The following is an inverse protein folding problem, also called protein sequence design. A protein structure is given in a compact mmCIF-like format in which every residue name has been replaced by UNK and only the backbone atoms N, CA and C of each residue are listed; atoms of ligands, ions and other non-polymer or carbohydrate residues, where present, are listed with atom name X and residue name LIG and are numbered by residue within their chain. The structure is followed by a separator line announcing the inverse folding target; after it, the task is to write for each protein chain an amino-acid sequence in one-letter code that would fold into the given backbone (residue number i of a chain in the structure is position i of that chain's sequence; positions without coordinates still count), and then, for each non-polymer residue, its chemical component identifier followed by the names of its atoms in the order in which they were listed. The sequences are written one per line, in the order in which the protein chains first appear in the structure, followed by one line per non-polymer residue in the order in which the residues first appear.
data_IF_662562507388
#
_entry.id   IF_662562507388
#
_cell.length_a   1.000
_cell.length_b   1.000
_cell.length_c   1.000
_cell.angle_alpha   90.00
_cell.angle_beta   90.00
_cell.angle_gamma   90.00
#
_symmetry.space_group_name_H-M   'P 1'
#
loop_
_entity.id
_entity.type
_entity.pdbx_description
1 polymer ?
#
# COMPACT_ATOMS: atom_id res chain seq x y z
N UNK A 1 4.22 -6.10 -8.37
CA UNK A 1 3.64 -6.69 -7.10
C UNK A 1 2.36 -6.49 -6.95
N UNK A 2 1.62 -7.38 -6.82
CA UNK A 2 0.11 -7.84 -6.42
C UNK A 2 -0.48 -6.83 -5.41
N UNK A 3 -0.17 -6.22 -4.51
CA UNK A 3 -0.65 -5.32 -3.30
C UNK A 3 -0.31 -3.93 -4.22
N UNK A 4 0.24 -3.66 -4.87
CA UNK A 4 0.26 -2.21 -5.61
C UNK A 4 -0.81 -2.49 -6.42
N UNK A 5 -0.89 -3.49 -7.53
CA UNK A 5 -1.61 -4.06 -8.99
C UNK A 5 -3.08 -3.77 -7.89
N UNK A 6 -3.55 -4.45 -6.76
CA UNK A 6 -4.77 -4.43 -6.17
C UNK A 6 -5.28 -2.90 -5.52
N UNK A 7 -4.10 -2.19 -5.54
CA UNK A 7 -4.32 -0.96 -4.88
C UNK A 7 -5.33 0.13 -5.80
N UNK A 8 -5.09 1.07 -4.84
CA UNK A 8 -5.55 2.55 -5.86
C UNK A 8 -4.13 3.32 -6.25
N UNK A 9 -3.10 2.82 -5.99
CA UNK A 9 -1.77 3.57 -6.37
C UNK A 9 -1.04 2.46 -7.42
N UNK A 10 -0.12 3.45 -8.33
CA UNK A 10 0.38 3.14 -9.16
C UNK A 10 1.83 2.93 -8.41
N UNK A 11 2.94 1.99 -8.94
CA UNK A 11 4.67 1.99 -8.89
C UNK A 11 5.08 3.02 -8.51
N UNK A 12 4.65 4.12 -9.03
CA UNK A 12 5.46 5.29 -9.71
C UNK A 12 4.90 6.10 -8.18
N UNK A 13 3.32 6.32 -7.94
CA UNK A 13 3.03 6.66 -7.44
C UNK A 13 4.01 5.93 -5.25
N UNK A 14 3.68 5.14 -5.82
CA UNK A 14 4.56 4.53 -4.62
C UNK A 14 5.81 4.78 -4.17
N UNK A 15 6.66 4.76 -5.64
CA UNK A 15 7.92 5.38 -5.23
C UNK A 15 8.66 6.64 -5.07
N UNK A 16 7.34 7.35 -5.47
CA UNK A 16 7.73 8.90 -4.91
C UNK A 16 7.19 8.97 -3.15
N UNK A 17 6.15 8.23 -2.97
CA UNK A 17 6.06 7.97 -1.20
C UNK A 17 6.97 7.61 -0.57
N UNK A 18 7.15 6.65 -0.87
CA UNK A 18 8.44 5.56 -0.47
C UNK A 18 9.55 7.11 0.08
N UNK A 19 10.34 7.56 -1.40
CA UNK A 19 11.39 8.24 -1.53
C UNK A 19 11.30 10.11 -0.57
N UNK A 20 9.73 10.12 -0.31
CA UNK A 20 9.72 11.36 0.03
C UNK A 20 9.95 10.94 1.90
N UNK A 21 9.15 9.95 1.94
CA UNK A 21 9.33 9.80 3.24
C UNK A 21 10.52 9.14 3.70
N UNK A 22 11.67 8.90 2.86
CA UNK A 22 13.02 8.87 3.38
C UNK A 22 13.62 10.23 3.04
N UNK A 23 13.06 11.09 2.89
CA UNK A 23 13.87 12.35 3.32
C UNK A 23 14.07 12.60 1.94
N UNK A 24 14.18 11.58 0.61
CA UNK A 24 15.12 12.36 -0.26
C UNK A 24 14.33 13.25 -1.20
N UNK A 25 15.00 13.72 -2.10
CA UNK A 25 14.23 14.49 -2.80
C UNK A 25 13.78 14.30 -4.05
N UNK A 26 13.47 15.38 -5.14
CA UNK A 26 13.40 15.68 -6.30
C UNK A 26 14.04 14.58 -7.25
N UNK A 27 13.53 13.69 -7.71
CA UNK A 27 13.66 12.54 -8.67
C UNK A 27 14.85 13.48 -9.80
N UNK A 28 16.43 13.44 -10.35
CA UNK A 28 17.10 14.52 -11.47
C UNK A 28 15.96 14.07 -12.49
N UNK A 29 15.35 13.47 -12.78
CA UNK A 29 14.80 13.76 -14.47
C UNK A 29 13.50 14.03 -14.23
N UNK A 30 12.90 14.94 -13.38
CA UNK A 30 11.53 15.16 -13.42
C UNK A 30 11.68 17.12 -12.78
N UNK A 31 10.77 17.63 -13.54
CA UNK A 31 11.13 18.66 -12.84
C UNK A 31 10.16 19.07 -11.67
N UNK A 32 10.39 20.33 -10.89
CA UNK A 32 10.08 20.78 -9.55
C UNK A 32 8.16 20.81 -9.90
N UNK A 33 7.77 21.48 -11.18
CA UNK A 33 6.68 21.38 -10.65
C UNK A 33 5.59 20.12 -10.68
N UNK A 34 6.52 19.03 -11.74
CA UNK A 34 5.65 17.79 -11.91
C UNK A 34 6.04 16.83 -10.72
N UNK A 35 7.29 17.26 -9.76
CA UNK A 35 7.26 16.90 -8.32
C UNK A 35 5.97 16.78 -7.90
N UNK A 36 6.17 17.99 -7.39
CA UNK A 36 4.98 18.72 -6.36
C UNK A 36 3.77 18.08 -6.66
N UNK A 37 3.40 17.84 -8.22
CA UNK A 37 2.23 17.86 -8.49
C UNK A 37 1.97 16.11 -8.29
N UNK A 38 2.89 16.01 -8.38
CA UNK A 38 2.76 13.92 -8.21
C UNK A 38 2.69 13.94 -6.83
N UNK A 39 3.05 14.48 -5.64
CA UNK A 39 3.32 14.31 -4.44
C UNK A 39 1.71 14.92 -3.96
N UNK A 40 1.09 15.46 -4.60
CA UNK A 40 -0.51 16.16 -3.88
C UNK A 40 -0.71 15.29 -4.43
N UNK A 41 -0.97 14.71 -5.40
CA UNK A 41 -2.07 13.72 -5.98
C UNK A 41 -1.98 12.49 -5.09
N UNK A 42 -0.91 11.71 -4.75
CA UNK A 42 -0.67 10.79 -3.80
C UNK A 42 -0.93 11.03 -2.44
N UNK A 43 -1.14 12.39 -1.82
CA UNK A 43 -1.76 13.18 -0.62
C UNK A 43 -3.21 13.34 -1.14
N UNK A 44 -3.73 13.68 -1.74
CA UNK A 44 -4.78 13.55 -2.09
C UNK A 44 -5.72 12.26 -1.77
N UNK A 45 -4.81 11.46 -3.04
CA UNK A 45 -5.35 9.88 -3.25
C UNK A 45 -5.37 9.55 -1.37
N UNK A 46 -4.48 9.33 -0.60
CA UNK A 46 -3.93 8.91 0.59
C UNK A 46 -4.99 8.97 1.92
N UNK A 47 -5.19 10.54 1.45
CA UNK A 47 -7.02 10.94 2.06
C UNK A 47 -7.99 10.43 1.96
N UNK A 48 -8.11 10.20 0.36
CA UNK A 48 -9.44 9.80 0.22
C UNK A 48 -9.47 8.54 0.35
N UNK A 49 -8.82 7.78 0.23
CA UNK A 49 -8.68 6.44 1.25
C UNK A 49 -8.98 6.68 3.21
N UNK A 50 -8.31 7.38 3.74
CA UNK A 50 -8.71 7.08 5.17
C UNK A 50 -10.32 7.57 4.99
N UNK A 51 -10.98 8.40 4.21
CA UNK A 51 -11.97 8.79 4.57
C UNK A 51 -12.99 7.63 3.97
N UNK A 52 -12.24 7.00 3.04
CA UNK A 52 -13.21 5.28 2.63
C UNK A 52 -13.58 4.59 3.59
N UNK A 53 -12.32 4.44 4.06
CA UNK A 53 -12.15 3.23 5.85
C UNK A 53 -12.95 3.98 6.84
N UNK A 54 -13.14 5.25 7.16
CA UNK A 54 -13.92 5.62 7.97
C UNK A 54 -15.26 5.52 7.98
N UNK A 55 -15.58 5.75 6.58
CA UNK A 55 -17.10 5.26 5.97
C UNK A 55 -17.49 3.91 5.82
N UNK A 56 -16.76 3.03 5.40
CA UNK A 56 -16.37 1.67 5.34
C UNK A 56 -17.04 1.26 6.95
N UNK A 57 -16.08 1.54 7.67
CA UNK A 57 -16.21 1.20 9.30
C UNK A 57 -17.43 1.51 10.52
N UNK A 58 -17.67 2.97 9.29
CA UNK A 58 -19.26 3.34 10.04
C UNK A 58 -20.29 3.02 9.42
N UNK A 59 -20.38 2.47 8.24
CA UNK A 59 -21.64 1.63 8.13
C UNK A 59 -21.42 0.12 8.08
N UNK A 60 -20.29 -0.39 8.74
CA UNK A 60 -20.66 -2.14 9.86
C UNK A 60 -19.95 -2.66 8.10
N UNK A 61 -19.40 -2.41 6.92
CA UNK A 61 -18.71 -3.23 5.59
C UNK A 61 -17.52 -4.21 6.79
N UNK A 62 -16.76 -3.25 7.23
CA UNK A 62 -15.54 -3.76 7.76
C UNK A 62 -15.60 -4.62 8.99
N UNK A 63 -14.96 -5.91 9.04
CA UNK A 63 -15.50 -6.66 10.03
C UNK A 63 -14.74 -6.33 11.15
N UNK A 64 -15.25 -6.35 12.18
CA UNK A 64 -15.12 -5.64 13.66
C UNK A 64 -13.02 -5.39 14.04
N UNK A 65 -12.43 -6.80 13.46
CA UNK A 65 -11.03 -6.41 13.76
C UNK A 65 -10.13 -6.31 12.42
N UNK A 66 -11.23 -5.52 11.42
CA UNK A 66 -10.45 -5.17 10.20
C UNK A 66 -9.32 -4.26 10.39
N UNK A 67 -8.97 -3.47 10.93
CA UNK A 67 -8.11 -2.62 11.44
C UNK A 67 -7.06 -3.15 12.05
N UNK A 68 -7.22 -3.67 12.94
CA UNK A 68 -6.00 -4.14 13.43
C UNK A 68 -5.64 -5.54 12.85
N UNK A 69 -6.51 -6.27 12.27
CA UNK A 69 -5.69 -7.05 11.07
C UNK A 69 -4.71 -6.45 9.96
N UNK A 70 -5.51 -5.60 9.50
CA UNK A 70 -4.65 -4.68 8.56
C UNK A 70 -3.72 -3.92 9.12
N UNK A 71 -2.99 -3.86 9.99
CA UNK A 71 -2.15 -3.22 10.89
C UNK A 71 -0.84 -4.47 10.84
N UNK A 72 -1.54 -5.88 10.68
CA UNK A 72 -0.37 -7.02 11.27
C UNK A 72 -0.15 -7.08 9.95
N UNK A 73 -1.19 -7.13 8.90
CA UNK A 73 -0.87 -7.49 7.49
C UNK A 73 0.55 -6.31 6.82
N UNK A 74 0.24 -4.88 7.20
CA UNK A 74 1.39 -4.03 6.72
C UNK A 74 2.64 -4.06 7.42
N UNK A 75 2.62 -4.33 8.87
CA UNK A 75 3.81 -5.01 9.46
C UNK A 75 4.63 -6.19 8.61
N UNK A 76 3.89 -7.42 7.98
CA UNK A 76 4.00 -8.29 7.00
C UNK A 76 4.79 -7.92 6.05
N UNK A 77 3.73 -6.61 5.55
CA UNK A 77 4.54 -6.31 3.82
C UNK A 77 5.91 -5.76 4.19
N UNK A 78 5.97 -5.00 5.45
CA UNK A 78 7.14 -4.23 5.68
C UNK A 78 8.67 -4.92 5.80
N UNK A 79 7.86 -6.04 6.56
CA UNK A 79 9.43 -7.24 6.30
C UNK A 79 9.66 -7.72 5.00
N UNK A 80 8.31 -7.94 4.45
CA UNK A 80 9.07 -8.07 3.22
C UNK A 80 9.78 -7.20 2.26
N UNK A 81 9.33 -6.24 2.06
CA UNK A 81 10.02 -5.32 1.33
C UNK A 81 11.58 -4.63 1.95
N UNK A 82 11.94 -5.03 3.29
CA UNK A 82 13.09 -4.72 3.72
C UNK A 82 13.96 -6.14 3.49
N UNK A 83 12.83 -7.79 2.65
CA UNK A 83 14.04 -8.34 2.48
C UNK A 83 14.07 -8.42 1.26
N UNK A 84 13.38 -7.53 0.49
CA UNK A 84 13.38 -7.49 -1.13
C UNK A 84 15.11 -7.93 -1.88
N UNK A 85 16.32 -7.41 -1.34
CA UNK A 85 17.23 -7.42 -1.99
C UNK A 85 18.21 -8.73 -1.56
N UNK A 86 17.32 -9.96 -0.69
CA UNK A 86 17.49 -10.49 -0.05
C UNK A 86 17.91 -12.31 -1.77
N UNK A 87 18.38 -13.09 -2.16
CA UNK A 87 17.92 -14.54 -2.86
C UNK A 87 17.26 -15.21 -1.86
N UNK A 88 16.91 -15.05 -1.32
CA UNK A 88 16.26 -15.93 -0.27
C UNK A 88 14.47 -16.00 -0.45
N UNK A 89 14.00 -14.98 -1.10
CA UNK A 89 13.01 -14.91 -1.64
C UNK A 89 12.49 -15.69 -2.83
N UNK A 90 11.66 -16.97 -3.44
CA UNK A 90 11.45 -17.61 -4.70
C UNK A 90 10.17 -16.79 -5.15
N UNK A 91 10.24 -16.97 -6.01
CA UNK A 91 8.58 -16.12 -6.54
C UNK A 91 7.26 -16.76 -6.62
N UNK A 92 7.32 -18.21 -5.82
CA UNK A 92 6.56 -19.16 -5.48
C UNK A 92 6.11 -18.50 -3.66
N UNK A 93 7.06 -18.53 -3.27
CA UNK A 93 6.88 -18.14 -1.61
C UNK A 93 5.89 -16.45 -1.55
N UNK A 94 6.60 -16.14 -2.72
CA UNK A 94 5.92 -14.85 -3.04
C UNK A 94 4.20 -14.69 -3.10
N UNK A 95 4.03 -15.61 -4.50
CA UNK A 95 2.50 -15.69 -4.45
C UNK A 95 1.98 -16.44 -3.44
N UNK A 96 2.07 -17.25 -2.86
CA UNK A 96 2.02 -17.62 -1.84
C UNK A 96 1.45 -16.72 -0.42
N UNK A 97 2.41 -15.92 -0.03
CA UNK A 97 1.96 -14.90 0.46
C UNK A 97 0.90 -13.70 0.13
N UNK A 98 1.19 -13.39 -1.31
CA UNK A 98 0.18 -13.06 -1.80
C UNK A 98 -1.57 -13.11 -1.81
N UNK A 99 -1.60 -14.76 -2.20
CA UNK A 99 -2.30 -15.28 -2.02
C UNK A 99 -3.13 -15.37 -0.77
N UNK A 100 -2.89 -15.61 0.40
CA UNK A 100 -3.40 -15.79 1.59
C UNK A 100 -3.66 -14.19 2.17
N UNK A 101 -2.58 -13.06 1.75
CA UNK A 101 -3.42 -11.82 2.04
C UNK A 101 -4.45 -11.36 1.02
N UNK A 102 -4.62 -11.79 -0.18
CA UNK A 102 -5.86 -11.23 -0.44
C UNK A 102 -6.80 -12.06 -0.30
N UNK A 103 -6.98 -13.32 0.39
CA UNK A 103 -8.31 -13.85 1.16
C UNK A 103 -8.42 -13.19 2.38
N UNK A 104 -7.51 -12.83 3.20
CA UNK A 104 -7.66 -12.24 4.50
C UNK A 104 -8.60 -10.81 4.52
N UNK A 105 -7.60 -10.38 3.08
CA UNK A 105 -8.57 -8.96 2.54
C UNK A 105 -9.66 -9.00 2.66
N UNK A 106 -9.99 -10.00 1.31
CA UNK A 106 -11.30 -10.02 0.74
C UNK A 106 -12.88 -10.37 2.04
N UNK A 107 -11.80 -11.55 3.24
CA UNK A 107 -12.95 -11.66 4.65
C UNK A 107 -13.26 -10.42 5.36
N UNK A 108 -12.56 -9.21 5.33
CA UNK A 108 -12.63 -7.89 6.15
C UNK A 108 -13.90 -6.91 5.96
N UNK A 109 -13.99 -7.53 4.17
CA UNK A 109 -14.91 -6.96 3.77
C UNK A 109 -16.37 -7.95 3.81
N UNK A 110 -17.37 -7.10 4.30
CA UNK A 110 -18.67 -7.61 4.38
C UNK A 110 -19.52 -8.12 3.11
N UNK A 111 -19.26 -7.02 2.04
CA UNK A 111 -20.05 -6.99 0.73
C UNK A 111 -20.04 -8.35 0.25
#
# INVERSE_FOLDING_TARGET
MGVIANSLFTPRQMSIISKRLQGAGKPPNMTSGAYYRQVKQCRDKAVAVLYSIILLQSSGVLAPEALSAMGRLADQLGVIFASEGSDIFDQARMQDVMSVMDTLVKRMCKL
#
